data_IF_253779073869
#
_entry.id   IF_253779073869
#
_cell.length_a   1.000
_cell.length_b   1.000
_cell.length_c   1.000
_cell.angle_alpha   90.00
_cell.angle_beta   90.00
_cell.angle_gamma   90.00
#
_symmetry.space_group_name_H-M   'P 1'
#
loop_
_entity.id
_entity.type
_entity.pdbx_description
1 polymer ?
#
# COMPACT_ATOMS: atom_id res chain seq x y z
N UNK A 1 4.73 -20.54 -9.80
CA UNK A 1 3.75 -19.24 -9.77
C UNK A 1 3.96 -18.26 -8.76
N UNK A 2 3.31 -16.83 -9.02
CA UNK A 2 4.02 -15.61 -8.47
C UNK A 2 3.77 -15.61 -7.03
N UNK A 3 3.21 -16.38 -6.00
CA UNK A 3 2.34 -15.84 -5.07
C UNK A 3 3.48 -16.70 -3.91
N UNK A 4 4.11 -17.72 -4.90
CA UNK A 4 5.54 -18.10 -4.32
C UNK A 4 6.96 -17.06 -4.45
N UNK A 5 7.15 -16.87 -5.54
CA UNK A 5 7.92 -15.84 -5.20
C UNK A 5 8.11 -14.49 -4.29
N UNK A 6 6.84 -13.80 -4.30
CA UNK A 6 5.96 -12.86 -3.46
C UNK A 6 6.64 -13.10 -1.65
N UNK A 7 6.47 -14.57 -1.00
CA UNK A 7 7.17 -14.74 -0.12
C UNK A 7 8.05 -14.51 0.53
N UNK A 8 9.16 -15.58 -0.69
CA UNK A 8 10.64 -15.53 -1.04
C UNK A 8 11.19 -14.27 -0.63
N UNK A 9 10.50 -13.58 -1.34
CA UNK A 9 11.19 -12.31 -1.90
C UNK A 9 10.67 -10.79 -1.66
N UNK A 10 11.04 -10.13 -0.30
CA UNK A 10 10.39 -9.05 0.01
C UNK A 10 10.32 -7.33 -1.00
N UNK A 11 11.65 -7.86 -2.31
CA UNK A 11 11.38 -7.38 -3.65
C UNK A 11 11.38 -7.84 -4.63
N UNK A 12 10.22 -8.01 -5.28
CA UNK A 12 10.36 -8.41 -7.20
C UNK A 12 10.20 -7.27 -8.26
N UNK A 13 11.05 -7.75 -8.70
CA UNK A 13 11.50 -7.70 -9.67
C UNK A 13 10.65 -8.48 -10.94
N UNK A 14 10.02 -7.92 -11.90
CA UNK A 14 9.02 -8.53 -13.30
C UNK A 14 9.11 -7.55 -13.84
N UNK A 15 10.00 -7.96 -15.12
CA UNK A 15 10.15 -7.31 -16.37
C UNK A 15 9.97 -5.96 -16.53
N UNK A 16 9.16 -4.90 -16.03
CA UNK A 16 9.59 -3.33 -16.22
C UNK A 16 8.66 -2.56 -14.52
N UNK A 17 8.48 -3.82 -13.95
CA UNK A 17 8.19 -3.03 -12.43
C UNK A 17 9.00 -3.96 -11.42
N UNK A 18 8.88 -2.87 -10.61
CA UNK A 18 9.17 -3.51 -9.07
C UNK A 18 8.02 -3.35 -8.20
N UNK A 19 7.65 -4.69 -7.52
CA UNK A 19 6.89 -5.03 -6.63
C UNK A 19 7.35 -4.85 -5.03
N UNK A 20 6.87 -4.54 -4.58
CA UNK A 20 7.27 -4.32 -3.13
C UNK A 20 5.92 -4.47 -1.73
N UNK A 21 5.96 -5.36 -1.05
CA UNK A 21 4.76 -5.50 0.25
C UNK A 21 4.67 -3.71 0.74
N UNK A 22 3.22 -3.84 0.80
CA UNK A 22 2.61 -2.28 1.97
C UNK A 22 3.14 -2.61 3.00
N UNK A 23 3.76 -1.77 3.64
CA UNK A 23 3.96 -2.09 5.49
C UNK A 23 3.37 -1.04 5.93
N UNK A 24 3.54 -0.37 7.08
CA UNK A 24 3.01 0.71 8.54
C UNK A 24 4.56 1.54 8.68
N UNK A 25 5.40 1.16 7.74
CA UNK A 25 6.57 2.01 7.44
C UNK A 25 5.61 3.16 6.32
N UNK A 26 5.03 2.55 5.38
CA UNK A 26 4.25 3.63 4.15
C UNK A 26 3.15 4.47 4.82
N UNK A 27 2.83 4.63 6.13
CA UNK A 27 1.75 5.35 6.37
C UNK A 27 2.10 7.34 6.28
N UNK A 28 3.17 7.30 6.05
CA UNK A 28 3.33 8.75 6.15
C UNK A 28 3.52 9.24 4.29
N UNK A 29 4.42 8.55 3.72
CA UNK A 29 4.20 8.78 2.55
C UNK A 29 2.54 8.46 1.70
N UNK A 30 1.83 7.71 2.38
CA UNK A 30 0.25 6.97 2.00
C UNK A 30 -0.41 8.33 2.55
N UNK A 31 -0.49 8.72 3.45
CA UNK A 31 -1.44 9.90 4.25
C UNK A 31 -0.94 11.25 3.05
N UNK A 32 0.60 11.27 2.79
CA UNK A 32 0.57 12.64 2.24
C UNK A 32 -0.29 12.51 0.98
N UNK A 33 -0.56 11.50 0.47
CA UNK A 33 -1.12 11.37 -0.95
C UNK A 33 -2.83 10.97 -0.78
N UNK A 34 -3.09 10.86 0.27
CA UNK A 34 -4.61 10.59 0.92
C UNK A 34 -5.20 11.72 1.57
N UNK A 35 -4.53 12.24 1.91
CA UNK A 35 -5.20 13.30 2.81
C UNK A 35 -5.27 14.81 1.67
N UNK A 36 -4.95 14.93 0.60
CA UNK A 36 -4.87 15.78 -0.82
C UNK A 36 -6.33 15.23 -1.32
N UNK A 37 -7.16 16.18 -0.82
CA UNK A 37 -8.79 15.58 -1.61
C UNK A 37 -8.46 15.47 -3.38
N UNK A 38 -7.81 16.63 -3.97
CA UNK A 38 -8.00 15.98 -5.34
C UNK A 38 -7.61 14.89 -5.79
N UNK A 39 -6.69 14.13 -4.94
CA UNK A 39 -6.17 12.80 -5.41
C UNK A 39 -7.34 11.82 -5.04
N UNK A 40 -8.17 11.73 -3.90
CA UNK A 40 -9.00 10.84 -3.15
C UNK A 40 -10.65 11.42 -4.43
N UNK A 41 -11.02 12.57 -4.84
CA UNK A 41 -12.59 12.82 -5.05
C UNK A 41 -12.90 12.04 -5.84
N UNK A 42 -12.57 11.09 -6.55
CA UNK A 42 -13.19 10.29 -7.07
C UNK A 42 -13.22 9.16 -7.03
N UNK A 43 -12.48 8.57 -5.88
CA UNK A 43 -11.98 7.39 -5.41
C UNK A 43 -12.90 6.97 -4.14
N UNK A 44 -12.57 7.75 -2.76
CA UNK A 44 -12.86 7.71 -1.74
C UNK A 44 -12.20 8.96 -0.49
N UNK A 45 -13.00 9.09 0.63
CA UNK A 45 -12.62 10.53 1.59
C UNK A 45 -11.22 10.44 1.66
N UNK A 46 -11.11 11.94 1.64
CA UNK A 46 -9.25 12.00 1.83
C UNK A 46 -9.42 12.00 3.79
N UNK A 47 -8.11 11.22 4.00
CA UNK A 47 -7.45 10.86 5.11
C UNK A 47 -7.38 12.04 5.52
N UNK A 48 -7.73 12.10 7.12
CA UNK A 48 -7.54 13.72 7.75
C UNK A 48 -6.66 13.35 9.35
N UNK A 49 -6.11 12.13 9.09
CA UNK A 49 -5.01 11.95 10.13
C UNK A 49 -4.49 10.92 9.46
N UNK A 50 -3.14 10.57 10.28
CA UNK A 50 -1.91 9.61 10.10
C UNK A 50 -2.67 8.32 10.17
N UNK A 51 -3.49 8.55 11.73
CA UNK A 51 -3.58 6.84 12.58
C UNK A 51 -5.05 6.37 11.61
N UNK A 52 -6.13 7.18 11.07
CA UNK A 52 -6.87 7.12 9.99
C UNK A 52 -5.94 6.39 8.70
N UNK A 53 -5.01 6.48 8.47
CA UNK A 53 -4.14 5.96 7.58
C UNK A 53 -3.42 5.06 8.06
N UNK A 54 -3.27 4.32 8.92
CA UNK A 54 -2.86 3.55 9.86
C UNK A 54 -3.65 2.27 9.34
N UNK A 55 -5.03 2.30 10.20
CA UNK A 55 -5.94 1.90 9.57
C UNK A 55 -6.37 1.70 8.47
N UNK A 56 -6.26 1.93 7.95
CA UNK A 56 -6.55 1.67 6.30
C UNK A 56 -5.58 0.91 5.81
N UNK A 57 -4.30 0.89 6.29
CA UNK A 57 -3.31 0.07 5.64
C UNK A 57 -3.34 -1.12 6.10
N UNK A 58 -3.87 -1.28 7.46
CA UNK A 58 -3.85 -2.72 8.53
C UNK A 58 -5.20 -3.38 7.78
N UNK A 59 -6.54 -2.42 7.20
CA UNK A 59 -7.49 -2.94 7.05
C UNK A 59 -7.82 -3.62 5.89
N UNK A 60 -7.37 -3.19 5.12
CA UNK A 60 -7.43 -3.11 3.50
C UNK A 60 -5.84 -3.82 2.79
N UNK A 61 -4.74 -3.56 3.47
CA UNK A 61 -3.08 -3.60 2.77
C UNK A 61 -2.55 -4.97 3.37
N UNK A 62 -2.58 -5.00 5.05
CA UNK A 62 -2.27 -6.35 5.54
C UNK A 62 -3.06 -7.10 6.17
N UNK A 63 -4.37 -6.90 5.23
CA UNK A 63 -5.73 -8.17 5.77
C UNK A 63 -5.36 -9.61 5.53
N UNK A 64 -4.45 -9.59 4.50
CA UNK A 64 -3.84 -11.21 4.24
C UNK A 64 -2.57 -11.85 4.87
N UNK A 65 -2.40 -12.89 4.53
CA UNK A 65 -0.65 -13.18 4.74
C UNK A 65 0.48 -12.54 3.96
N UNK A 66 -0.26 -12.44 2.29
CA UNK A 66 0.89 -11.88 1.88
C UNK A 66 0.60 -10.26 1.76
N UNK A 67 -0.61 -9.55 2.36
CA UNK A 67 -0.72 -8.43 2.20
C UNK A 67 -1.23 -8.02 0.62
N UNK A 68 -1.24 -7.18 0.29
CA UNK A 68 -0.87 -6.03 -1.15
C UNK A 68 0.49 -5.39 -1.12
N UNK A 69 0.59 -5.26 -2.72
CA UNK A 69 2.06 -4.53 -3.23
C UNK A 69 1.81 -3.24 -3.79
N UNK A 70 2.64 -2.49 -3.56
CA UNK A 70 2.83 -0.98 -4.09
C UNK A 70 3.46 -1.64 -6.26
N UNK A 71 3.08 -1.00 -6.79
CA UNK A 71 4.11 -1.18 -7.96
C UNK A 71 4.99 0.57 -8.12
N UNK A 72 5.97 0.27 -7.99
CA UNK A 72 7.15 1.47 -8.01
C UNK A 72 7.66 2.04 -9.62
#
# INVERSE_FOLDING_TARGET
MLEKELREHSELEIWRLLLLPVTMADAKTMFAYTSDIENTKWGFPANQTIEETKNVIENFYLKSPLGRYGIV
#
